data_IF_076650013949
#
_entry.id   IF_076650013949
#
_cell.length_a   1.000
_cell.length_b   1.000
_cell.length_c   1.000
_cell.angle_alpha   90.00
_cell.angle_beta   90.00
_cell.angle_gamma   90.00
#
_symmetry.space_group_name_H-M   'P 1'
#
loop_
_entity.id
_entity.type
_entity.pdbx_description
1 polymer ?
#
# COMPACT_ATOMS: atom_id res chain seq x y z
N UNK A 1 8.03 3.92 -43.14
CA UNK A 1 7.14 4.52 -42.58
C UNK A 1 5.61 3.71 -42.19
N UNK A 2 5.79 3.42 -41.01
CA UNK A 2 4.53 2.86 -40.15
C UNK A 2 3.67 3.79 -39.51
N UNK A 3 2.69 4.45 -39.90
CA UNK A 3 1.73 5.62 -39.17
C UNK A 3 0.65 5.41 -39.60
N UNK A 4 0.02 3.93 -40.27
CA UNK A 4 -1.52 3.78 -39.79
C UNK A 4 -1.99 3.64 -38.67
N UNK A 5 -3.18 4.52 -38.33
CA UNK A 5 -3.72 4.31 -37.15
C UNK A 5 -4.51 2.98 -37.56
N UNK A 6 -4.42 2.01 -36.46
CA UNK A 6 -4.94 0.91 -36.24
C UNK A 6 -6.16 0.41 -35.49
N UNK A 7 -6.90 0.37 -36.05
CA UNK A 7 -8.21 0.60 -35.77
C UNK A 7 -8.58 -0.89 -34.08
N UNK A 8 -9.18 -0.17 -33.35
CA UNK A 8 -9.14 -0.54 -31.90
C UNK A 8 -9.74 -1.93 -32.28
N UNK A 9 -10.71 -2.60 -33.10
CA UNK A 9 -11.28 -3.59 -33.54
C UNK A 9 -9.69 -4.81 -34.04
N UNK A 10 -8.36 -4.11 -34.11
CA UNK A 10 -7.56 -5.01 -34.61
C UNK A 10 -6.26 -5.18 -33.38
N UNK A 11 -6.62 -4.24 -32.17
CA UNK A 11 -6.06 -4.51 -30.59
C UNK A 11 -6.13 -5.64 -29.85
N UNK A 12 -5.93 -6.99 -30.51
CA UNK A 12 -5.79 -8.06 -29.53
C UNK A 12 -5.00 -8.00 -28.63
N UNK A 13 -6.11 -8.84 -27.22
CA UNK A 13 -4.95 -8.59 -26.19
C UNK A 13 -4.10 -10.32 -25.93
N UNK A 14 -2.87 -10.06 -25.87
CA UNK A 14 -1.94 -11.12 -25.68
C UNK A 14 -1.71 -11.73 -24.94
N UNK A 15 -1.91 -12.74 -24.12
CA UNK A 15 -1.16 -13.18 -22.86
C UNK A 15 0.48 -13.90 -23.59
N UNK A 16 1.45 -13.79 -22.42
CA UNK A 16 2.42 -14.51 -22.84
C UNK A 16 2.64 -15.96 -21.67
N UNK A 17 3.03 -16.14 -22.53
CA UNK A 17 3.26 -18.00 -21.47
C UNK A 17 4.23 -17.91 -21.11
N UNK A 18 4.88 -18.91 -20.14
CA UNK A 18 5.79 -18.74 -19.46
C UNK A 18 6.74 -19.50 -20.34
N UNK A 19 6.68 -20.25 -21.44
CA UNK A 19 7.43 -20.88 -22.29
C UNK A 19 7.24 -19.91 -23.73
N UNK A 20 6.98 -18.99 -23.29
CA UNK A 20 7.12 -17.67 -24.84
C UNK A 20 6.12 -17.69 -25.61
N UNK A 21 5.14 -18.20 -25.71
CA UNK A 21 4.06 -18.64 -26.54
C UNK A 21 3.16 -17.45 -26.12
N UNK A 22 2.40 -16.68 -27.07
CA UNK A 22 1.54 -15.45 -27.04
C UNK A 22 0.27 -16.09 -27.44
N UNK A 23 -0.70 -15.88 -26.79
CA UNK A 23 -1.87 -16.34 -26.37
C UNK A 23 -2.80 -15.28 -26.96
N UNK A 24 -3.70 -14.93 -28.14
CA UNK A 24 -4.33 -14.05 -28.22
C UNK A 24 -6.08 -14.48 -27.64
N UNK A 25 -6.18 -13.52 -27.18
CA UNK A 25 -7.82 -13.60 -26.14
C UNK A 25 -8.35 -12.31 -26.94
N UNK A 26 -9.59 -12.92 -27.51
CA UNK A 26 -10.64 -12.42 -27.98
C UNK A 26 -12.01 -11.83 -27.20
N UNK A 27 -12.55 -10.93 -27.44
CA UNK A 27 -13.61 -10.38 -26.45
C UNK A 27 -14.66 -11.19 -26.27
N UNK A 28 -15.00 -12.22 -27.56
CA UNK A 28 -15.72 -13.70 -27.46
C UNK A 28 -15.07 -14.50 -25.93
N UNK A 29 -14.37 -14.68 -25.97
CA UNK A 29 -13.42 -15.43 -24.78
C UNK A 29 -14.29 -15.12 -23.90
N UNK A 30 -14.68 -14.14 -23.31
CA UNK A 30 -14.77 -13.43 -22.21
C UNK A 30 -16.52 -13.70 -21.89
N UNK A 31 -16.85 -13.93 -22.78
CA UNK A 31 -18.34 -14.20 -22.61
C UNK A 31 -18.90 -15.42 -21.53
N UNK A 32 -18.43 -16.39 -21.77
CA UNK A 32 -17.88 -17.34 -20.80
C UNK A 32 -17.74 -18.00 -19.56
N UNK A 33 -17.11 -16.31 -18.88
CA UNK A 33 -16.12 -16.24 -17.62
C UNK A 33 -17.39 -15.95 -16.71
N UNK A 34 -17.32 -16.25 -15.90
CA UNK A 34 -18.06 -16.35 -14.31
C UNK A 34 -17.80 -14.68 -13.98
N UNK A 35 -19.43 -13.90 -14.66
CA UNK A 35 -19.62 -12.55 -14.29
C UNK A 35 -20.49 -12.46 -12.53
N UNK A 36 -19.49 -12.14 -11.99
CA UNK A 36 -20.11 -11.35 -10.82
C UNK A 36 -20.70 -10.52 -10.82
N UNK A 37 -22.03 -10.28 -11.37
CA UNK A 37 -22.66 -9.42 -11.95
C UNK A 37 -23.84 -8.77 -10.36
N UNK A 38 -23.76 -9.60 -9.41
CA UNK A 38 -24.47 -9.04 -8.39
C UNK A 38 -23.11 -8.45 -7.47
N UNK A 39 -23.61 -7.25 -6.71
CA UNK A 39 -22.87 -6.17 -6.35
C UNK A 39 -23.39 -5.98 -4.72
N UNK A 40 -23.08 -8.05 -4.40
CA UNK A 40 -23.35 -7.86 -2.83
C UNK A 40 -21.71 -8.43 -1.89
N UNK A 41 -21.69 -8.43 -1.18
CA UNK A 41 -20.49 -8.15 -0.21
C UNK A 41 -20.97 -9.72 0.51
N UNK A 42 -20.20 -10.99 0.33
CA UNK A 42 -20.18 -12.45 -0.13
C UNK A 42 -19.07 -12.65 1.55
N UNK A 43 -19.92 -12.68 2.78
CA UNK A 43 -18.72 -12.80 4.49
C UNK A 43 -18.19 -14.50 3.60
N UNK A 44 -16.51 -14.73 3.30
CA UNK A 44 -16.16 -16.27 3.23
C UNK A 44 -15.67 -16.35 4.74
N UNK A 45 -15.29 -15.87 5.73
CA UNK A 45 -14.89 -16.07 7.03
C UNK A 45 -14.43 -14.74 7.72
N UNK A 46 -14.52 -15.20 9.25
CA UNK A 46 -13.66 -14.46 9.85
C UNK A 46 -12.54 -14.44 10.68
N UNK A 47 -11.46 -14.08 10.83
CA UNK A 47 -9.76 -13.80 10.61
C UNK A 47 -9.88 -12.60 11.76
N UNK A 48 -8.32 -13.14 12.72
CA UNK A 48 -7.69 -12.66 13.30
C UNK A 48 -7.03 -11.39 12.43
N UNK A 49 -7.23 -9.74 12.80
CA UNK A 49 -6.17 -8.81 11.99
C UNK A 49 -4.81 -9.21 11.86
N UNK A 50 -3.79 -10.44 12.85
CA UNK A 50 -2.33 -10.44 12.75
C UNK A 50 -2.27 -12.22 11.70
N UNK A 51 -3.53 -12.36 11.55
CA UNK A 51 -3.49 -13.27 10.65
C UNK A 51 -3.47 -12.63 8.68
N UNK A 52 -3.74 -11.71 8.48
CA UNK A 52 -3.54 -10.60 7.33
C UNK A 52 -1.90 -10.03 7.21
N UNK A 53 -1.33 -10.77 6.24
CA UNK A 53 -0.50 -10.39 6.03
C UNK A 53 -0.05 -8.84 5.56
N UNK A 54 0.20 -7.58 5.60
CA UNK A 54 0.29 -6.60 5.06
C UNK A 54 0.48 -6.31 3.43
N UNK A 55 1.52 -7.07 3.29
CA UNK A 55 1.82 -7.34 1.74
C UNK A 55 0.46 -7.48 0.95
N UNK A 56 -0.47 -8.10 1.40
CA UNK A 56 -2.38 -8.44 0.89
C UNK A 56 -2.89 -6.90 0.33
N UNK A 57 -3.05 -6.34 1.45
CA UNK A 57 -3.69 -4.70 1.26
C UNK A 57 -2.85 -3.71 0.19
N UNK A 58 -3.99 -3.77 -0.33
CA UNK A 58 -3.90 -2.85 -1.49
C UNK A 58 -5.14 -1.46 -1.09
N UNK A 59 -6.24 -1.70 -1.52
CA UNK A 59 -7.11 -0.58 -1.53
C UNK A 59 -8.08 -0.41 -0.40
N UNK A 60 -8.30 0.75 0.30
CA UNK A 60 -8.98 0.98 1.16
C UNK A 60 -10.46 2.09 1.15
N UNK A 61 -11.42 1.44 1.53
CA UNK A 61 -12.46 2.05 0.95
C UNK A 61 -13.39 1.85 2.47
N UNK A 62 -14.25 3.14 2.65
CA UNK A 62 -15.61 3.41 3.60
C UNK A 62 -16.49 2.27 2.89
N UNK A 63 -17.03 1.90 3.60
CA UNK A 63 -18.60 1.17 4.19
C UNK A 63 -19.60 2.47 4.64
N UNK A 64 -20.61 3.05 3.52
CA UNK A 64 -21.70 3.41 3.88
C UNK A 64 -23.10 2.95 3.39
N UNK A 65 -23.80 2.44 4.95
CA UNK A 65 -24.93 1.43 4.63
C UNK A 65 -26.04 2.41 4.32
N UNK A 66 -26.62 2.19 3.56
CA UNK A 66 -27.95 2.29 3.39
C UNK A 66 -29.19 2.35 4.37
N UNK A 67 -30.15 2.98 4.10
CA UNK A 67 -31.27 3.31 4.97
C UNK A 67 -32.07 1.42 5.83
N UNK A 68 -31.94 0.86 4.89
CA UNK A 68 -32.67 -0.50 5.46
C UNK A 68 -31.61 -1.51 5.73
N UNK A 69 -30.46 -1.28 5.49
CA UNK A 69 -28.67 -1.68 6.16
C UNK A 69 -27.96 -1.38 7.05
N UNK A 70 -28.69 -0.33 7.69
CA UNK A 70 -28.40 0.10 9.07
C UNK A 70 -28.55 -0.93 10.08
N UNK A 71 -29.29 -1.58 10.41
CA UNK A 71 -29.15 -2.05 11.54
C UNK A 71 -28.71 -3.10 11.32
N UNK A 72 -28.03 -4.16 10.34
CA UNK A 72 -27.32 -4.96 9.65
C UNK A 72 -26.16 -4.65 10.04
N UNK A 73 -25.65 -3.60 9.27
CA UNK A 73 -23.93 -2.40 9.52
C UNK A 73 -23.49 -2.45 11.18
N UNK A 74 -24.80 -2.14 11.25
CA UNK A 74 -24.48 -1.79 13.51
C UNK A 74 -24.04 -3.21 14.33
N UNK A 75 -24.94 -3.90 13.81
CA UNK A 75 -24.72 -5.42 14.35
C UNK A 75 -23.24 -6.25 13.80
N UNK A 76 -22.91 -5.79 12.77
CA UNK A 76 -22.04 -6.55 12.35
C UNK A 76 -20.45 -5.90 12.71
N UNK A 77 -21.13 -4.64 12.46
CA UNK A 77 -19.80 -3.50 13.14
C UNK A 77 -19.47 -4.06 14.43
N UNK A 78 -20.52 -4.13 15.51
CA UNK A 78 -20.01 -4.67 16.90
C UNK A 78 -19.46 -5.81 17.02
N UNK A 79 -20.40 -6.99 16.42
CA UNK A 79 -19.90 -8.15 16.24
C UNK A 79 -18.32 -8.02 16.25
N UNK A 80 -17.79 -7.55 15.46
CA UNK A 80 -16.56 -7.72 14.80
C UNK A 80 -15.58 -6.78 15.75
N UNK A 81 -15.92 -5.80 16.32
CA UNK A 81 -15.30 -5.18 17.26
C UNK A 81 -15.20 -5.58 18.95
N UNK A 82 -16.25 -6.56 19.27
CA UNK A 82 -15.99 -6.86 20.20
C UNK A 82 -15.70 -8.09 20.23
N UNK A 83 -15.32 -8.83 18.98
CA UNK A 83 -14.47 -10.31 18.73
C UNK A 83 -13.67 -10.07 18.53
N UNK A 84 -12.91 -8.57 18.27
CA UNK A 84 -11.93 -8.74 17.80
C UNK A 84 -10.82 -9.34 16.19
N UNK A 85 -12.12 -9.35 15.65
CA UNK A 85 -11.88 -10.80 14.46
C UNK A 85 -12.27 -9.30 13.04
N UNK A 86 -11.80 -9.45 11.93
CA UNK A 86 -12.26 -9.32 10.75
C UNK A 86 -12.82 -10.16 9.96
N UNK A 87 -13.86 -9.50 8.80
CA UNK A 87 -14.61 -10.16 7.74
C UNK A 87 -13.89 -10.69 6.85
N UNK A 88 -13.54 -11.81 6.43
CA UNK A 88 -13.45 -11.65 4.99
C UNK A 88 -14.04 -12.13 3.81
N UNK A 89 -13.79 -11.34 2.97
CA UNK A 89 -15.22 -10.96 1.72
C UNK A 89 -14.63 -11.20 0.42
N UNK A 90 -16.20 -11.55 -0.06
CA UNK A 90 -15.55 -11.43 -1.82
C UNK A 90 -16.54 -10.62 -1.98
N UNK A 91 -16.22 -9.80 -3.19
CA UNK A 91 -17.05 -8.60 -3.31
C UNK A 91 -16.74 -8.01 -5.28
N UNK A 92 -17.76 -8.10 -5.34
CA UNK A 92 -17.72 -7.50 -7.18
C UNK A 92 -17.32 -6.22 -7.15
N UNK A 93 -15.86 -5.67 -8.04
CA UNK A 93 -16.08 -4.32 -8.13
C UNK A 93 -15.92 -3.87 -9.46
N UNK A 94 -16.71 -3.13 -10.08
CA UNK A 94 -16.78 -3.01 -11.39
C UNK A 94 -17.13 -4.20 -12.03
N UNK A 95 -16.11 -5.07 -13.01
CA UNK A 95 -16.42 -6.19 -13.25
C UNK A 95 -15.60 -7.48 -13.02
N UNK A 96 -14.95 -7.68 -11.88
CA UNK A 96 -14.28 -8.54 -11.34
C UNK A 96 -13.95 -8.77 -9.73
N UNK A 97 -14.33 -9.68 -9.73
CA UNK A 97 -14.66 -10.56 -8.06
C UNK A 97 -13.09 -10.14 -7.69
N UNK A 98 -13.14 -9.96 -6.48
CA UNK A 98 -12.02 -9.69 -5.73
C UNK A 98 -12.18 -9.92 -4.19
N UNK A 99 -11.25 -10.09 -3.83
CA UNK A 99 -11.13 -10.88 -2.05
C UNK A 99 -10.67 -9.50 -1.57
N UNK A 100 -11.72 -9.14 -0.38
CA UNK A 100 -11.06 -8.23 0.65
C UNK A 100 -11.32 -8.44 2.35
N UNK A 101 -11.15 -7.31 3.27
CA UNK A 101 -11.43 -7.80 4.48
C UNK A 101 -12.48 -6.36 4.99
N UNK A 102 -13.28 -6.71 5.62
CA UNK A 102 -14.02 -5.55 6.15
C UNK A 102 -13.25 -5.84 7.88
N UNK A 103 -13.35 -4.39 8.56
CA UNK A 103 -12.80 -4.31 9.57
C UNK A 103 -13.57 -3.46 10.65
N UNK A 104 -13.96 -3.16 11.66
CA UNK A 104 -14.06 -1.97 12.25
C UNK A 104 -13.61 -0.89 12.10
N UNK A 105 -13.73 0.60 12.23
CA UNK A 105 -12.91 1.44 12.89
C UNK A 105 -13.39 2.60 13.35
N UNK A 106 -13.56 2.75 14.69
CA UNK A 106 -14.72 3.93 15.58
C UNK A 106 -15.94 3.20 15.25
N UNK A 107 -17.10 4.24 14.59
CA UNK A 107 -18.12 3.90 13.97
C UNK A 107 -18.72 3.50 12.77
N UNK A 108 -17.53 3.22 11.93
CA UNK A 108 -17.63 2.92 10.91
C UNK A 108 -16.80 1.95 10.31
N UNK A 109 -17.29 0.91 9.44
CA UNK A 109 -16.62 -0.10 8.48
C UNK A 109 -15.58 -0.03 7.58
N UNK A 110 -14.60 -0.20 7.35
CA UNK A 110 -13.69 -0.06 6.10
C UNK A 110 -13.30 -1.52 5.89
N UNK A 111 -13.65 -1.46 4.11
CA UNK A 111 -13.01 -2.47 3.55
C UNK A 111 -11.71 -2.32 3.11
N UNK A 112 -10.43 -3.20 3.43
CA UNK A 112 -9.49 -3.50 2.75
C UNK A 112 -9.43 -4.25 1.49
N UNK A 113 -9.50 -4.27 0.00
CA UNK A 113 -8.97 -5.07 -1.21
C UNK A 113 -7.68 -6.12 -0.70
N UNK A 114 -7.69 -7.03 -0.87
CA UNK A 114 -6.35 -8.22 -0.85
C UNK A 114 -5.97 -8.25 -2.63
N UNK A 115 -5.07 -8.48 -2.35
CA UNK A 115 -3.76 -8.93 -3.77
C UNK A 115 -4.50 -10.50 -3.60
N UNK A 116 -4.26 -10.82 -4.73
CA UNK A 116 -4.80 -12.07 -4.95
C UNK A 116 -3.41 -13.01 -4.35
N UNK A 117 -2.99 -14.27 -3.94
CA UNK A 117 -1.50 -14.81 -3.63
C UNK A 117 -0.68 -15.02 -4.57
N UNK A 118 -1.25 -15.09 -6.15
CA UNK A 118 -0.51 -14.91 -6.92
C UNK A 118 -0.26 -13.80 -7.92
N UNK A 119 -0.78 -12.70 -7.20
CA UNK A 119 -0.19 -11.02 -7.93
C UNK A 119 1.14 -11.26 -6.39
N UNK A 120 0.92 -11.37 -5.79
CA UNK A 120 2.31 -11.05 -4.99
C UNK A 120 3.25 -11.87 -5.55
N UNK A 121 4.34 -11.24 -5.73
CA UNK A 121 5.64 -11.77 -6.30
C UNK A 121 6.82 -12.33 -5.14
N UNK A 122 6.98 -13.24 -5.37
CA UNK A 122 8.22 -14.09 -4.61
C UNK A 122 9.59 -13.00 -5.20
N UNK A 123 10.17 -12.70 -3.82
CA UNK A 123 11.48 -12.07 -4.17
C UNK A 123 12.63 -12.71 -4.89
N UNK A 124 12.36 -13.96 -5.24
CA UNK A 124 13.25 -14.24 -6.12
C UNK A 124 15.04 -14.42 -6.13
N UNK A 125 15.42 -14.62 -4.53
CA UNK A 125 16.33 -14.50 -4.02
C UNK A 125 16.57 -14.95 -2.64
N UNK A 126 17.89 -15.91 -2.56
CA UNK A 126 17.79 -16.17 -0.98
C UNK A 126 19.03 -15.04 0.02
N UNK A 127 18.80 -15.51 0.94
CA UNK A 127 19.34 -14.56 2.37
C UNK A 127 20.40 -15.35 2.57
N UNK A 128 21.77 -15.37 2.72
CA UNK A 128 22.75 -15.80 3.26
C UNK A 128 22.41 -15.82 4.83
N UNK A 129 22.31 -17.19 5.72
CA UNK A 129 22.46 -17.08 6.88
C UNK A 129 23.78 -16.91 7.37
N UNK A 130 23.31 -15.61 7.91
CA UNK A 130 24.10 -14.54 8.83
C UNK A 130 23.73 -14.15 10.00
N UNK A 131 24.16 -14.50 10.86
CA UNK A 131 23.89 -13.75 12.62
C UNK A 131 24.17 -12.31 12.98
N UNK A 132 23.68 -11.60 13.48
CA UNK A 132 23.82 -10.28 13.73
C UNK A 132 25.03 -10.51 15.15
N UNK A 133 25.68 -9.98 15.45
CA UNK A 133 27.08 -10.35 16.87
C UNK A 133 26.31 -9.38 17.91
N UNK A 134 26.62 -9.98 19.24
CA UNK A 134 25.37 -9.59 20.14
C UNK A 134 26.02 -7.73 20.50
N UNK A 135 27.10 -7.67 20.29
CA UNK A 135 27.53 -6.21 20.12
C UNK A 135 26.46 -5.09 19.54
N UNK A 136 26.60 -5.48 18.35
CA UNK A 136 26.16 -5.10 17.40
C UNK A 136 24.57 -4.67 17.30
N UNK A 137 24.14 -5.87 17.76
CA UNK A 137 22.74 -6.30 18.01
C UNK A 137 22.25 -5.30 19.32
N UNK A 138 22.41 -5.18 20.17
CA UNK A 138 22.27 -4.67 21.28
C UNK A 138 22.38 -3.00 20.82
N UNK A 139 23.36 -2.67 20.27
CA UNK A 139 23.93 -0.72 19.76
C UNK A 139 22.49 -0.35 18.66
N UNK A 140 22.03 -1.11 17.90
CA UNK A 140 20.99 -0.99 17.10
C UNK A 140 19.56 -1.20 17.71
N UNK A 141 19.52 -2.04 18.87
CA UNK A 141 18.47 -2.23 19.46
C UNK A 141 18.13 -0.79 20.57
N UNK A 142 19.05 -0.55 20.90
CA UNK A 142 19.46 0.85 21.66
C UNK A 142 19.20 2.33 20.95
N UNK A 143 19.46 1.85 19.71
CA UNK A 143 19.07 3.27 18.63
C UNK A 143 17.49 3.24 18.16
N UNK A 144 16.94 2.10 17.79
CA UNK A 144 15.86 1.70 17.28
C UNK A 144 15.02 2.04 18.78
N UNK A 145 15.04 2.23 20.17
CA UNK A 145 13.95 2.41 21.46
C UNK A 145 14.63 3.68 21.44
N UNK A 146 15.82 4.36 21.23
CA UNK A 146 16.02 6.13 21.30
C UNK A 146 15.17 7.11 20.47
N UNK A 147 15.28 6.54 19.28
CA UNK A 147 13.83 6.65 18.24
C UNK A 147 12.51 6.21 17.92
N UNK A 148 12.53 5.83 18.78
CA UNK A 148 10.79 5.05 18.89
C UNK A 148 10.05 6.06 19.49
N UNK A 149 9.20 6.58 18.45
CA UNK A 149 7.81 7.17 19.14
C UNK A 149 6.51 7.38 18.76
N UNK A 150 5.82 7.68 18.99
CA UNK A 150 3.98 7.56 18.41
C UNK A 150 4.14 7.61 16.86
N UNK A 151 3.71 7.27 16.21
CA UNK A 151 3.80 7.17 14.86
C UNK A 151 2.01 8.50 14.36
N UNK A 152 2.35 9.55 14.26
CA UNK A 152 1.48 10.43 13.35
C UNK A 152 1.85 10.70 12.21
N UNK A 153 0.63 10.12 11.69
CA UNK A 153 0.15 10.52 9.71
C UNK A 153 0.52 12.05 9.48
N UNK A 154 -0.10 12.92 10.52
CA UNK A 154 -0.21 14.08 10.11
C UNK A 154 0.84 14.91 10.25
N UNK A 155 1.96 14.28 10.75
CA UNK A 155 3.81 14.97 10.96
C UNK A 155 4.19 14.74 9.85
N UNK A 156 3.44 14.56 8.44
CA UNK A 156 4.35 14.33 7.32
C UNK A 156 3.60 15.02 6.09
N UNK A 157 4.74 15.54 5.92
CA UNK A 157 3.97 16.46 4.40
C UNK A 157 4.37 15.77 3.35
N UNK A 158 4.16 16.06 1.99
CA UNK A 158 4.50 16.04 0.43
C UNK A 158 5.27 17.02 0.08
N UNK A 159 6.83 16.97 0.43
CA UNK A 159 7.62 17.90 0.30
C UNK A 159 7.90 18.25 -1.57
N UNK A 160 7.25 17.29 -2.43
CA UNK A 160 7.38 17.28 -3.74
C UNK A 160 5.71 18.07 -4.11
N UNK A 161 5.03 18.16 -3.69
CA UNK A 161 3.43 19.00 -3.98
C UNK A 161 4.02 20.42 -3.08
N UNK A 162 4.17 20.55 -1.69
CA UNK A 162 4.91 21.70 -1.55
C UNK A 162 5.35 22.10 -2.30
N UNK A 163 6.54 21.88 -2.88
CA UNK A 163 7.94 22.64 -3.77
C UNK A 163 6.82 22.74 -5.31
N UNK A 164 5.58 21.73 -5.44
CA UNK A 164 5.08 22.46 -6.89
C UNK A 164 4.19 23.36 -6.53
N UNK A 165 3.60 23.37 -5.34
CA UNK A 165 2.62 24.67 -5.25
C UNK A 165 3.59 25.98 -4.62
N UNK A 166 4.67 25.93 -4.50
CA UNK A 166 5.50 27.17 -4.17
C UNK A 166 6.13 27.72 -5.77
N UNK A 167 6.08 26.39 -6.75
CA UNK A 167 6.01 27.03 -8.01
C UNK A 167 5.58 27.48 -8.93
N UNK A 168 3.91 27.03 -8.58
CA UNK A 168 2.60 27.66 -9.04
C UNK A 168 2.63 29.01 -8.54
N UNK A 169 2.49 29.02 -7.20
CA UNK A 169 2.52 30.79 -6.79
C UNK A 169 3.77 31.17 -7.11
N UNK A 170 5.12 30.91 -7.26
CA UNK A 170 5.95 32.26 -7.75
C UNK A 170 5.59 32.12 -9.83
N UNK A 171 5.12 31.06 -10.32
CA UNK A 171 4.45 31.70 -12.10
C UNK A 171 3.21 32.61 -11.80
N UNK A 172 2.50 32.38 -10.64
CA UNK A 172 1.51 33.54 -11.13
C UNK A 172 1.02 34.82 -10.66
N UNK A 173 2.35 34.74 -9.75
CA UNK A 173 2.51 36.02 -9.34
C UNK A 173 4.07 36.88 -10.10
N UNK A 174 4.53 36.10 -10.75
CA UNK A 174 5.59 36.50 -11.60
C UNK A 174 6.79 36.45 -11.06
N UNK A 175 7.23 35.65 -10.58
CA UNK A 175 8.33 35.69 -8.99
C UNK A 175 9.25 34.63 -9.75
N UNK A 176 10.45 34.93 -9.57
CA UNK A 176 11.31 34.14 -9.56
C UNK A 176 11.22 32.37 -9.17
N UNK A 177 11.07 31.44 -9.89
CA UNK A 177 10.74 29.98 -9.66
C UNK A 177 12.03 29.55 -8.33
N UNK A 178 11.68 29.03 -7.33
CA UNK A 178 12.49 28.61 -6.38
C UNK A 178 13.33 27.29 -6.57
N UNK A 179 14.83 27.29 -6.77
CA UNK A 179 15.77 26.49 -6.83
C UNK A 179 15.64 25.42 -6.25
N UNK A 180 15.31 24.16 -6.62
CA UNK A 180 15.17 22.61 -5.85
C UNK A 180 16.41 22.91 -5.10
N UNK A 181 16.08 22.11 -3.72
CA UNK A 181 17.38 21.95 -3.07
C UNK A 181 17.58 20.01 -3.14
N UNK A 182 18.68 20.15 -3.97
CA UNK A 182 19.28 18.81 -4.37
C UNK A 182 19.77 18.14 -2.69
N UNK A 183 19.27 16.48 -2.98
CA UNK A 183 19.98 16.16 -1.84
C UNK A 183 21.42 15.89 -1.43
N UNK A 184 21.64 16.29 0.15
CA UNK A 184 22.36 16.63 0.20
C UNK A 184 23.35 14.98 0.55
N UNK A 185 24.37 14.86 -0.28
CA UNK A 185 25.37 13.60 -0.23
C UNK A 185 25.72 13.33 1.66
N UNK A 186 24.91 12.57 1.36
CA UNK A 186 25.29 10.94 2.97
C UNK A 186 26.54 10.35 2.24
N UNK A 187 27.43 10.37 1.82
CA UNK A 187 28.50 9.18 1.43
C UNK A 187 28.48 8.38 2.44
N UNK A 188 28.09 6.78 1.56
CA UNK A 188 28.06 5.47 2.25
C UNK A 188 29.17 5.20 3.55
N UNK A 189 28.54 5.46 3.97
CA UNK A 189 29.32 5.23 5.59
C UNK A 189 28.72 4.04 6.70
N UNK A 190 30.00 2.98 6.57
CA UNK A 190 30.07 1.88 7.37
C UNK A 190 28.42 2.06 8.29
N UNK A 191 27.66 1.18 8.30
CA UNK A 191 26.10 1.25 9.11
C UNK A 191 26.56 1.19 10.52
N UNK A 192 27.74 0.74 11.31
CA UNK A 192 27.96 0.86 12.58
C UNK A 192 28.28 2.39 13.14
N UNK A 193 29.28 3.06 12.07
CA UNK A 193 29.50 4.80 12.03
C UNK A 193 28.01 5.84 11.56
N UNK A 194 27.51 5.26 11.13
CA UNK A 194 26.16 6.22 10.74
C UNK A 194 25.20 5.20 11.90
N UNK A 195 25.07 4.76 12.79
CA UNK A 195 24.57 4.02 13.43
C UNK A 195 25.02 5.14 15.10
N UNK A 196 26.63 4.88 15.02
CA UNK A 196 27.36 5.58 16.34
C UNK A 196 26.89 7.45 16.18
N UNK A 197 26.91 7.69 14.50
CA UNK A 197 26.57 9.44 14.65
C UNK A 197 24.94 9.70 14.89
N UNK A 198 23.90 9.07 14.38
CA UNK A 198 23.00 8.79 14.75
C UNK A 198 22.50 9.19 16.48
N UNK A 199 23.01 8.07 17.20
CA UNK A 199 23.29 8.50 18.67
C UNK A 199 23.84 9.65 19.03
N UNK A 200 24.69 9.98 18.70
CA UNK A 200 25.75 11.65 19.17
C UNK A 200 24.40 12.49 18.34
N UNK A 201 23.45 12.40 17.68
CA UNK A 201 22.72 13.79 17.30
C UNK A 201 21.68 13.59 18.23
N UNK A 202 21.16 12.33 17.95
CA UNK A 202 19.56 11.97 19.30
C UNK A 202 20.21 12.73 20.57
N UNK A 203 21.69 12.81 21.20
CA UNK A 203 22.28 13.05 22.87
C UNK A 203 22.58 14.26 22.64
N UNK A 204 22.38 14.93 21.41
CA UNK A 204 23.32 16.36 21.55
C UNK A 204 21.41 17.21 20.92
N UNK A 205 20.62 16.16 21.63
CA UNK A 205 18.87 17.07 21.18
C UNK A 205 18.61 17.50 19.82
N UNK A 206 19.57 17.37 18.72
CA UNK A 206 19.30 17.86 17.59
C UNK A 206 18.34 16.61 16.54
N UNK A 207 17.15 16.89 17.17
CA UNK A 207 16.19 15.95 16.06
C UNK A 207 16.91 15.68 14.88
N UNK A 208 16.68 15.01 13.76
CA UNK A 208 16.72 15.34 12.34
C UNK A 208 15.34 15.61 12.07
N UNK A 209 15.01 16.89 10.84
CA UNK A 209 14.02 17.22 10.56
C UNK A 209 13.45 15.87 10.42
N UNK A 210 12.19 15.72 10.34
CA UNK A 210 11.12 14.92 9.46
C UNK A 210 11.28 15.16 7.90
N UNK A 211 11.59 14.14 7.42
CA UNK A 211 12.33 14.81 5.97
C UNK A 211 10.77 13.70 5.35
#
# INVERSE_FOLDING_TARGET
MCGEEVPAEELGKGYRLGDGRLVVVEPEDFEGLPSSSDHTIDVVEFVSAEQIDPIFLHRSYFLRPDEVGLPSYVLLREALERSWRMAVVKITLRRRETLAVVRPRGDLLVLHTLLWPDEVRDPGFELPEVGARPQELKMALSLVNSMTTEFDHAAFTDDYRDALEAVIEAKSSGAVIPAARGPEETGAVDLVVALQRSLERVREGKQPPVR
#
